data_IF_861158824924
#
_entry.id   IF_861158824924
#
_cell.length_a   1.000
_cell.length_b   1.000
_cell.length_c   1.000
_cell.angle_alpha   90.00
_cell.angle_beta   90.00
_cell.angle_gamma   90.00
#
_symmetry.space_group_name_H-M   'P 1'
#
loop_
_entity.id
_entity.type
_entity.pdbx_description
1 polymer ?
#
# COMPACT_ATOMS: atom_id res chain seq x y z
N UNK A 1 -76.96 7.76 -15.65
CA UNK A 1 -77.58 8.72 -15.87
C UNK A 1 -77.15 9.63 -15.74
N UNK A 2 -76.15 10.44 -16.62
CA UNK A 2 -77.01 10.88 -17.91
C UNK A 2 -76.56 12.56 -17.71
N UNK A 3 -75.38 13.19 -18.65
CA UNK A 3 -75.91 13.93 -19.70
C UNK A 3 -76.33 15.33 -19.37
N UNK A 4 -75.50 16.21 -19.47
CA UNK A 4 -74.81 16.54 -20.79
C UNK A 4 -73.99 17.71 -20.72
N UNK A 5 -73.17 18.41 -22.20
CA UNK A 5 -72.93 19.70 -22.48
C UNK A 5 -72.47 20.17 -21.72
N UNK A 6 -71.26 21.05 -22.55
CA UNK A 6 -70.84 21.74 -23.45
C UNK A 6 -71.69 22.80 -23.54
N UNK A 7 -70.94 23.70 -24.41
CA UNK A 7 -68.85 24.39 -24.49
C UNK A 7 -69.27 25.96 -24.57
N UNK A 8 -68.30 26.68 -24.22
CA UNK A 8 -67.96 28.05 -25.06
C UNK A 8 -66.11 28.47 -25.21
N UNK A 9 -65.60 27.75 -25.53
CA UNK A 9 -65.18 28.76 -26.65
C UNK A 9 -64.11 29.91 -26.52
N UNK A 10 -62.55 29.00 -27.30
CA UNK A 10 -61.59 30.11 -27.70
C UNK A 10 -61.15 30.85 -26.95
N UNK A 11 -59.19 30.73 -26.54
CA UNK A 11 -58.36 31.29 -26.67
C UNK A 11 -57.22 30.90 -26.26
N UNK A 12 -56.48 31.03 -27.26
CA UNK A 12 -54.98 30.71 -26.49
C UNK A 12 -54.72 29.13 -26.53
N UNK A 13 -53.57 28.91 -27.85
CA UNK A 13 -52.75 28.87 -28.23
C UNK A 13 -51.73 28.12 -28.24
N UNK A 14 -51.45 27.78 -29.07
CA UNK A 14 -49.96 27.38 -29.23
C UNK A 14 -48.88 26.84 -28.35
N UNK A 15 -48.94 25.77 -28.30
CA UNK A 15 -48.04 25.26 -27.31
C UNK A 15 -48.11 23.64 -26.99
N UNK A 16 -48.35 22.78 -28.44
CA UNK A 16 -47.80 21.13 -28.48
C UNK A 16 -47.51 20.85 -29.94
N UNK A 17 -46.20 21.30 -29.47
CA UNK A 17 -45.02 20.36 -30.44
C UNK A 17 -43.34 20.38 -29.87
N UNK A 18 -43.67 20.10 -28.86
CA UNK A 18 -42.51 19.70 -27.72
C UNK A 18 -41.70 18.44 -28.43
N UNK A 19 -40.89 19.55 -29.54
CA UNK A 19 -39.53 19.05 -29.91
C UNK A 19 -38.67 18.13 -28.79
N UNK A 20 -38.31 16.92 -28.74
CA UNK A 20 -37.48 15.84 -28.17
C UNK A 20 -36.00 15.73 -29.46
N UNK A 21 -35.57 17.19 -29.43
CA UNK A 21 -34.39 17.27 -30.25
C UNK A 21 -33.53 18.75 -29.94
N UNK A 22 -33.93 19.15 -28.74
CA UNK A 22 -32.50 20.19 -28.36
C UNK A 22 -31.79 19.76 -27.22
N UNK A 23 -31.31 18.52 -27.11
CA UNK A 23 -30.45 17.81 -25.92
C UNK A 23 -29.20 19.05 -26.27
N UNK A 24 -28.70 19.76 -25.65
CA UNK A 24 -27.72 21.00 -26.03
C UNK A 24 -26.68 20.28 -26.32
N UNK A 25 -26.07 21.05 -27.41
CA UNK A 25 -24.49 20.38 -27.91
C UNK A 25 -23.27 20.64 -26.59
N UNK A 26 -23.67 20.69 -25.31
CA UNK A 26 -23.13 21.20 -24.48
C UNK A 26 -23.31 20.51 -23.09
N UNK A 27 -24.66 19.85 -23.50
CA UNK A 27 -24.94 18.60 -22.73
C UNK A 27 -24.06 17.44 -23.61
N UNK A 28 -24.05 17.21 -24.27
CA UNK A 28 -23.40 16.14 -24.73
C UNK A 28 -21.95 16.25 -24.64
N UNK A 29 -21.50 17.17 -25.52
CA UNK A 29 -19.80 17.34 -24.83
C UNK A 29 -19.58 17.55 -23.50
N UNK A 30 -20.21 17.75 -22.28
CA UNK A 30 -20.08 17.63 -20.89
C UNK A 30 -19.78 16.17 -20.76
N UNK A 31 -20.81 15.34 -21.68
CA UNK A 31 -20.62 13.37 -21.46
C UNK A 31 -19.32 13.03 -22.00
N UNK A 32 -19.29 14.06 -23.20
CA UNK A 32 -17.44 13.75 -23.94
C UNK A 32 -16.59 13.79 -22.86
N UNK A 33 -16.56 14.99 -21.50
CA UNK A 33 -15.55 15.29 -20.82
C UNK A 33 -15.73 14.31 -19.19
N UNK A 34 -17.10 14.02 -19.28
CA UNK A 34 -17.17 13.64 -18.01
C UNK A 34 -16.11 11.97 -18.28
N UNK A 35 -15.59 11.89 -16.54
CA UNK A 35 -14.86 10.90 -16.72
C UNK A 35 -15.53 9.59 -16.15
N UNK A 36 -15.86 8.99 -16.94
CA UNK A 36 -16.40 7.85 -17.41
C UNK A 36 -14.22 6.94 -18.07
N UNK A 37 -14.79 5.79 -17.61
CA UNK A 37 -13.67 4.78 -17.92
C UNK A 37 -13.72 4.74 -19.35
N UNK A 38 -12.49 5.46 -19.82
CA UNK A 38 -13.03 6.03 -21.48
C UNK A 38 -12.90 7.28 -22.02
N UNK A 39 -12.87 8.46 -21.05
CA UNK A 39 -13.02 9.69 -21.50
C UNK A 39 -12.15 10.17 -22.39
N UNK A 40 -12.05 11.08 -23.11
CA UNK A 40 -10.49 11.51 -24.00
C UNK A 40 -9.59 12.08 -22.52
N UNK A 41 -9.92 12.37 -21.65
CA UNK A 41 -9.20 12.92 -20.17
C UNK A 41 -8.22 12.04 -19.73
N UNK A 42 -8.98 10.70 -19.92
CA UNK A 42 -8.43 9.48 -19.14
C UNK A 42 -7.43 9.38 -20.50
N UNK A 43 -7.89 8.74 -21.72
CA UNK A 43 -6.85 8.48 -22.63
C UNK A 43 -5.11 9.69 -22.75
N UNK A 44 -5.80 10.93 -22.63
CA UNK A 44 -4.37 11.78 -22.63
C UNK A 44 -3.83 11.89 -21.84
N UNK A 45 -4.24 11.36 -19.93
CA UNK A 45 -3.43 11.26 -19.20
C UNK A 45 -2.64 9.69 -18.98
N UNK A 46 -3.25 9.00 -19.81
CA UNK A 46 -2.42 7.64 -19.63
C UNK A 46 -1.55 7.52 -20.92
N UNK A 47 -1.62 8.46 -21.82
CA UNK A 47 -0.65 8.21 -22.98
C UNK A 47 0.56 9.50 -22.44
N UNK A 48 0.32 10.28 -21.79
CA UNK A 48 1.16 11.13 -21.24
C UNK A 48 2.22 10.33 -20.09
N UNK A 49 1.24 9.69 -18.95
CA UNK A 49 1.97 8.70 -18.46
C UNK A 49 2.39 7.47 -18.76
N UNK A 50 2.31 6.62 -20.06
CA UNK A 50 3.06 5.88 -20.80
C UNK A 50 4.05 6.23 -20.89
N UNK A 51 4.39 7.80 -21.91
CA UNK A 51 5.88 8.06 -22.31
C UNK A 51 6.99 8.67 -20.81
N UNK A 52 5.96 9.23 -19.96
CA UNK A 52 6.80 9.40 -18.87
C UNK A 52 7.65 8.46 -17.72
N UNK A 53 6.12 7.60 -17.29
CA UNK A 53 7.08 6.53 -16.48
C UNK A 53 8.14 5.91 -16.88
N UNK A 54 8.19 5.68 -18.09
CA UNK A 54 9.81 4.67 -18.49
C UNK A 54 10.41 5.80 -18.46
N UNK A 55 11.08 6.90 -18.62
CA UNK A 55 11.79 7.70 -19.15
C UNK A 55 12.35 8.28 -17.03
N UNK A 56 11.10 8.37 -16.41
CA UNK A 56 11.58 8.72 -15.34
C UNK A 56 11.91 7.48 -14.08
N UNK A 57 12.04 6.18 -14.48
CA UNK A 57 12.13 4.98 -13.69
C UNK A 57 13.13 4.67 -13.98
N UNK A 58 13.63 4.53 -12.68
CA UNK A 58 15.20 4.12 -12.34
C UNK A 58 15.89 2.94 -12.95
N UNK A 59 16.67 2.02 -12.91
CA UNK A 59 16.87 0.77 -13.50
C UNK A 59 17.12 0.10 -12.01
N UNK A 60 16.17 -0.83 -11.63
CA UNK A 60 15.86 -1.96 -10.49
C UNK A 60 17.00 -1.79 -9.88
N UNK A 61 17.24 -1.69 -8.42
CA UNK A 61 18.14 -1.72 -7.22
C UNK A 61 18.84 -2.85 -6.82
N UNK A 62 17.78 -3.69 -7.57
CA UNK A 62 18.05 -5.57 -6.71
C UNK A 62 18.36 -6.19 -8.61
N UNK A 63 19.17 -5.65 -9.34
CA UNK A 63 20.14 -6.15 -10.16
C UNK A 63 20.95 -7.04 -9.91
N UNK A 64 20.97 -7.12 -8.75
CA UNK A 64 22.05 -7.84 -7.75
C UNK A 64 22.43 -9.38 -8.18
N UNK A 65 21.75 -10.21 -8.46
CA UNK A 65 21.60 -11.72 -8.63
C UNK A 65 21.58 -11.91 -10.08
N UNK A 66 22.59 -12.70 -10.25
CA UNK A 66 22.82 -13.28 -11.63
C UNK A 66 22.78 -14.76 -11.47
N UNK A 67 22.52 -16.01 -12.21
CA UNK A 67 22.51 -17.13 -11.72
C UNK A 67 23.64 -17.52 -13.33
N UNK A 68 24.17 -16.96 -14.11
CA UNK A 68 25.02 -17.18 -15.08
C UNK A 68 26.50 -17.04 -14.35
N UNK A 69 26.92 -16.55 -13.24
CA UNK A 69 28.40 -16.32 -12.94
C UNK A 69 28.87 -17.33 -12.57
N UNK A 70 30.12 -18.21 -12.83
CA UNK A 70 30.27 -19.41 -11.77
C UNK A 70 30.58 -18.86 -10.78
N UNK A 71 30.37 -19.45 -9.57
CA UNK A 71 30.68 -19.81 -7.91
C UNK A 71 31.12 -18.44 -7.37
N UNK A 72 29.95 -17.23 -7.48
CA UNK A 72 30.21 -16.22 -6.63
C UNK A 72 28.46 -16.14 -5.66
N UNK A 73 28.86 -16.57 -4.40
CA UNK A 73 28.15 -17.03 -3.55
C UNK A 73 27.04 -15.75 -3.32
N UNK A 74 27.42 -14.62 -3.42
CA UNK A 74 26.02 -13.20 -3.20
C UNK A 74 25.34 -12.93 -4.58
N UNK A 75 26.07 -13.46 -6.00
CA UNK A 75 25.30 -13.15 -6.93
C UNK A 75 24.07 -14.76 -7.24
N UNK A 76 24.40 -15.62 -6.31
CA UNK A 76 23.89 -16.62 -6.82
C UNK A 76 23.12 -16.80 -5.50
N UNK A 77 22.84 -15.87 -4.59
CA UNK A 77 21.52 -15.29 -3.62
C UNK A 77 22.10 -16.44 -2.47
N UNK A 78 22.91 -16.68 -2.13
CA UNK A 78 23.68 -17.74 -0.87
C UNK A 78 23.61 -16.76 0.16
N UNK A 79 24.45 -16.14 -0.31
CA UNK A 79 25.00 -15.00 0.93
C UNK A 79 24.27 -13.43 0.11
N UNK A 80 23.80 -12.76 1.45
CA UNK A 80 22.80 -11.46 1.21
C UNK A 80 24.35 -10.25 0.69
N UNK A 81 24.01 -9.99 -0.76
CA UNK A 81 24.45 -8.29 -0.82
C UNK A 81 24.73 -7.73 0.19
N UNK A 82 26.11 -6.75 0.41
CA UNK A 82 25.76 -5.63 1.16
C UNK A 82 25.21 -4.37 1.08
N UNK A 83 24.63 -4.15 -0.49
CA UNK A 83 23.66 -3.29 -0.95
C UNK A 83 22.35 -3.35 -0.55
N UNK A 84 22.08 -4.63 -0.14
CA UNK A 84 20.50 -5.00 0.39
C UNK A 84 20.54 -4.61 2.38
N UNK A 85 21.99 -4.63 2.61
CA UNK A 85 21.95 -4.36 3.88
C UNK A 85 21.14 -2.84 4.74
N UNK A 86 22.20 -1.88 3.39
CA UNK A 86 21.89 -0.41 3.03
C UNK A 86 20.66 -0.03 2.91
N UNK A 87 20.12 -0.59 1.93
CA UNK A 87 18.63 -0.38 1.77
C UNK A 87 18.11 -0.86 3.01
N UNK A 88 18.06 -1.78 3.88
CA UNK A 88 17.19 -1.95 4.38
C UNK A 88 17.42 -1.13 6.12
N UNK A 89 18.54 -0.72 6.08
CA UNK A 89 19.22 0.04 7.27
C UNK A 89 18.30 0.72 7.76
N UNK A 90 17.73 1.10 9.04
CA UNK A 90 17.14 1.77 9.40
C UNK A 90 18.11 3.34 9.53
N UNK A 91 17.94 4.72 9.03
CA UNK A 91 18.61 5.38 8.49
C UNK A 91 18.87 6.20 10.17
N UNK A 92 20.11 5.86 10.86
CA UNK A 92 20.04 6.27 12.01
C UNK A 92 19.63 8.45 11.91
N UNK A 93 19.25 8.60 12.73
CA UNK A 93 18.96 9.88 12.80
C UNK A 93 20.04 11.05 12.73
N UNK A 94 21.01 10.93 11.37
CA UNK A 94 22.31 11.60 11.11
C UNK A 94 21.90 13.00 10.98
N UNK A 95 20.65 13.35 10.63
CA UNK A 95 20.67 14.67 10.23
C UNK A 95 19.13 15.29 10.61
N UNK A 96 18.94 16.53 11.73
CA UNK A 96 17.55 16.56 12.15
C UNK A 96 17.27 17.63 10.90
N UNK A 97 18.06 17.89 10.17
CA UNK A 97 17.24 18.33 8.69
C UNK A 97 17.06 17.70 7.44
N UNK A 98 17.28 16.32 8.35
CA UNK A 98 16.67 15.66 6.83
C UNK A 98 14.92 14.98 7.09
N UNK A 99 14.40 15.78 6.03
CA UNK A 99 13.09 16.58 6.31
C UNK A 99 12.07 15.25 5.84
N UNK A 100 13.21 14.32 5.56
CA UNK A 100 12.68 12.97 5.17
C UNK A 100 13.23 12.02 5.54
N UNK A 101 12.53 10.81 5.93
CA UNK A 101 11.83 10.24 5.37
C UNK A 101 11.19 9.43 6.55
N UNK A 102 9.34 9.04 6.47
CA UNK A 102 8.93 8.07 6.97
C UNK A 102 9.68 6.83 6.94
N UNK A 103 10.19 6.17 7.97
CA UNK A 103 10.36 4.92 7.67
C UNK A 103 9.21 3.86 8.02
N UNK A 104 9.33 3.14 7.47
CA UNK A 104 8.19 2.23 7.75
C UNK A 104 8.31 0.51 7.16
N UNK A 105 8.32 -0.04 8.38
CA UNK A 105 8.70 -1.72 8.15
C UNK A 105 7.11 -2.29 8.15
N UNK A 106 6.59 -3.10 7.40
CA UNK A 106 5.21 -3.60 7.23
C UNK A 106 5.73 -5.17 7.12
N UNK A 107 5.37 -6.09 7.74
CA UNK A 107 5.35 -7.51 7.37
C UNK A 107 4.35 -7.75 7.74
N UNK A 108 3.68 -9.13 6.69
CA UNK A 108 2.30 -9.82 6.92
C UNK A 108 2.70 -11.37 6.36
N UNK A 109 2.46 -11.91 6.97
CA UNK A 109 2.69 -13.44 7.03
C UNK A 109 1.49 -14.07 7.32
N UNK A 110 0.79 -15.47 6.44
CA UNK A 110 0.16 -16.08 7.13
C UNK A 110 0.37 -17.61 6.83
N UNK A 111 -0.41 -18.75 7.44
CA UNK A 111 -0.25 -19.75 7.54
C UNK A 111 -1.70 -20.60 6.75
N UNK A 112 -1.70 -21.75 5.94
CA UNK A 112 -2.49 -22.74 5.88
C UNK A 112 -3.57 -22.71 6.94
N UNK A 113 -3.66 -23.09 7.88
CA UNK A 113 -4.41 -22.93 8.93
C UNK A 113 -4.75 -21.90 9.23
N UNK A 114 -5.23 -20.79 8.57
CA UNK A 114 -5.65 -19.28 8.39
C UNK A 114 -4.90 -18.74 9.82
N UNK A 115 -4.24 -18.70 10.25
CA UNK A 115 -3.46 -18.36 11.35
C UNK A 115 -2.65 -16.75 10.16
N UNK A 116 -2.61 -15.89 11.03
CA UNK A 116 -2.13 -14.57 10.23
C UNK A 116 -1.44 -13.53 11.17
N UNK A 117 -0.42 -12.52 10.61
CA UNK A 117 -0.31 -12.02 11.43
C UNK A 117 0.55 -10.23 10.41
N UNK A 118 -0.07 -9.19 10.59
CA UNK A 118 0.18 -7.79 10.40
C UNK A 118 1.55 -7.25 11.31
N UNK A 119 2.22 -7.00 11.21
CA UNK A 119 3.09 -6.36 12.19
C UNK A 119 3.92 -4.70 11.29
N UNK A 120 3.24 -3.76 12.27
CA UNK A 120 3.67 -2.26 11.23
C UNK A 120 4.45 -1.70 12.59
N UNK A 121 5.91 -0.82 11.79
CA UNK A 121 6.18 0.33 13.03
C UNK A 121 6.72 1.34 11.44
N UNK A 122 6.33 2.42 12.25
CA UNK A 122 6.25 3.57 10.91
C UNK A 122 6.80 4.91 12.56
N UNK A 123 8.28 4.96 11.87
CA UNK A 123 8.63 6.02 12.42
C UNK A 123 8.32 7.11 11.82
N UNK A 124 8.43 8.33 13.31
CA UNK A 124 7.95 9.92 13.13
C UNK A 124 8.98 10.70 12.94
N UNK A 125 9.33 12.14 12.30
CA UNK A 125 10.36 12.78 12.93
C UNK A 125 10.19 13.46 14.15
N UNK A 126 9.48 13.38 14.26
CA UNK A 126 9.05 14.10 16.39
C UNK A 126 9.74 13.05 17.28
N UNK A 127 10.74 11.86 16.93
CA UNK A 127 10.95 10.48 17.91
C UNK A 127 9.96 10.20 18.11
N UNK A 128 8.51 10.02 17.86
CA UNK A 128 7.51 9.03 18.06
C UNK A 128 7.16 7.61 16.95
N UNK A 129 6.60 6.70 17.03
CA UNK A 129 6.51 5.77 16.21
C UNK A 129 5.47 5.21 16.51
N UNK A 130 4.77 4.60 14.93
CA UNK A 130 3.46 4.53 15.31
C UNK A 130 3.55 2.92 15.05
N UNK A 131 3.52 1.99 16.03
CA UNK A 131 3.32 0.27 15.89
C UNK A 131 1.95 -0.25 15.72
N UNK A 132 1.72 -1.10 14.71
CA UNK A 132 0.66 -1.87 14.58
C UNK A 132 0.79 -3.49 14.62
N UNK A 133 -0.16 -4.01 15.33
CA UNK A 133 0.30 -5.64 15.53
C UNK A 133 -1.46 -5.99 15.19
N UNK A 134 -2.15 -7.04 14.31
CA UNK A 134 -2.76 -7.84 14.26
C UNK A 134 -2.30 -8.89 14.31
N UNK A 135 -2.93 -9.95 14.81
CA UNK A 135 -3.22 -11.52 14.62
C UNK A 135 -4.44 -12.23 14.69
N UNK A 136 -4.24 -13.27 13.83
CA UNK A 136 -5.11 -13.96 14.19
C UNK A 136 -4.82 -15.57 14.43
N UNK A 137 -5.31 -16.26 15.01
CA UNK A 137 -5.34 -17.79 15.56
C UNK A 137 -5.96 -18.25 14.78
N UNK A 138 -6.03 -19.50 14.72
CA UNK A 138 -6.30 -21.07 13.90
C UNK A 138 -7.67 -21.03 14.45
N UNK A 139 -8.51 -20.89 15.61
CA UNK A 139 -9.61 -20.96 16.25
C UNK A 139 -10.76 -19.82 16.07
N UNK A 140 -10.08 -18.52 15.12
CA UNK A 140 -10.54 -17.43 14.35
C UNK A 140 -10.66 -16.46 15.46
N UNK A 141 -9.81 -16.42 16.86
CA UNK A 141 -9.64 -15.26 17.45
C UNK A 141 -8.91 -13.74 16.77
N UNK A 142 -9.33 -13.15 17.01
CA UNK A 142 -8.27 -11.52 16.31
C UNK A 142 -7.95 -10.86 17.38
N UNK A 143 -6.60 -10.63 17.54
CA UNK A 143 -6.26 -9.43 18.57
C UNK A 143 -5.49 -8.48 17.79
N UNK A 144 -5.49 -7.08 17.98
CA UNK A 144 -4.89 -5.87 17.63
C UNK A 144 -4.83 -4.91 18.78
N UNK A 145 -3.92 -4.42 18.23
CA UNK A 145 -3.33 -3.34 19.02
C UNK A 145 -4.02 -2.37 19.11
N UNK A 146 -4.59 -1.33 20.55
CA UNK A 146 -5.35 -1.21 20.51
C UNK A 146 -4.92 0.41 19.70
N UNK A 147 -6.14 0.68 18.95
CA UNK A 147 -6.30 2.38 17.98
C UNK A 147 -5.39 3.49 18.84
N UNK A 148 -5.73 3.35 20.38
CA UNK A 148 -5.95 4.64 20.97
C UNK A 148 -4.44 4.89 21.57
N UNK A 149 -3.49 3.69 21.32
CA UNK A 149 -2.15 4.09 21.60
C UNK A 149 -0.96 3.60 20.51
N UNK A 150 -1.70 4.23 19.46
CA UNK A 150 -0.62 3.83 18.51
C UNK A 150 0.40 4.84 17.90
N UNK A 151 0.71 5.55 19.08
CA UNK A 151 1.74 6.12 19.39
C UNK A 151 2.52 6.01 20.35
N UNK A 152 3.83 5.41 20.08
CA UNK A 152 5.06 5.73 21.45
C UNK A 152 6.10 6.55 21.05
N UNK A 153 6.73 6.11 21.81
CA UNK A 153 8.26 6.26 21.72
C UNK A 153 9.19 5.73 20.67
N UNK A 154 10.18 5.71 19.96
CA UNK A 154 10.74 5.36 18.81
C UNK A 154 12.02 4.73 19.47
N UNK A 155 11.69 3.39 19.75
CA UNK A 155 12.78 3.00 20.39
C UNK A 155 13.46 2.22 19.62
N UNK A 156 13.43 2.49 18.43
CA UNK A 156 14.57 2.31 17.15
C UNK A 156 15.82 2.04 17.20
N UNK A 157 16.87 1.47 17.19
CA UNK A 157 18.13 1.33 17.83
C UNK A 157 19.21 1.52 16.83
N UNK A 158 19.07 1.98 15.60
CA UNK A 158 19.21 1.03 14.11
C UNK A 158 19.93 0.29 13.84
N UNK A 159 20.23 -0.07 12.37
CA UNK A 159 20.60 -1.58 12.33
C UNK A 159 19.93 -2.35 11.88
N UNK A 160 18.58 -2.27 11.46
CA UNK A 160 17.47 -2.83 10.98
C UNK A 160 16.44 -3.64 11.43
N UNK A 161 16.82 -2.44 13.30
CA UNK A 161 16.17 -2.80 14.18
C UNK A 161 14.61 -1.87 14.53
N UNK A 162 13.67 -2.00 14.25
CA UNK A 162 12.57 -1.24 14.61
C UNK A 162 11.70 -1.96 15.77
N UNK A 163 11.17 -0.98 16.92
CA UNK A 163 10.61 -1.22 18.01
C UNK A 163 9.78 0.06 18.69
N UNK A 164 8.73 -0.16 18.75
CA UNK A 164 7.69 0.61 19.73
C UNK A 164 6.60 0.08 19.81
N UNK A 165 6.24 0.18 21.06
CA UNK A 165 5.10 0.14 21.49
C UNK A 165 5.14 -2.14 22.10
N UNK A 166 6.22 -1.89 22.55
CA UNK A 166 6.05 -3.88 23.00
C UNK A 166 6.62 -4.29 21.82
N UNK A 167 6.24 -3.77 20.89
CA UNK A 167 6.78 -4.76 19.44
C UNK A 167 7.83 -4.37 19.14
N UNK A 168 8.67 -5.56 18.23
CA UNK A 168 9.61 -5.04 18.55
C UNK A 168 10.12 -6.21 16.53
N UNK A 169 10.65 -5.53 15.91
CA UNK A 169 10.81 -5.94 14.63
C UNK A 169 12.86 -6.19 14.32
N UNK A 170 12.96 -7.40 13.98
CA UNK A 170 14.65 -7.19 13.72
C UNK A 170 15.11 -7.88 12.62
N UNK A 171 15.84 -7.32 12.08
CA UNK A 171 16.52 -7.98 10.28
C UNK A 171 17.20 -9.05 10.80
N UNK A 172 16.82 -9.98 10.60
CA UNK A 172 17.81 -11.22 10.81
C UNK A 172 19.01 -11.15 9.07
N UNK A 173 18.04 -11.19 8.19
CA UNK A 173 18.73 -11.07 6.90
C UNK A 173 18.40 -10.16 5.89
N UNK A 174 18.44 -9.45 5.29
CA UNK A 174 18.13 -8.41 4.77
C UNK A 174 16.77 -8.58 3.41
N UNK A 175 15.70 -8.06 3.36
CA UNK A 175 14.60 -8.64 3.33
C UNK A 175 14.36 -10.03 2.80
N UNK A 176 14.60 -10.91 3.57
CA UNK A 176 14.57 -12.12 3.72
C UNK A 176 13.82 -12.69 5.00
N UNK A 177 14.29 -12.17 5.92
CA UNK A 177 14.57 -12.82 7.01
C UNK A 177 14.06 -11.83 8.16
N UNK A 178 12.92 -11.76 9.05
CA UNK A 178 12.77 -10.85 10.07
C UNK A 178 12.09 -11.58 11.38
N UNK A 179 12.91 -11.25 12.44
CA UNK A 179 12.36 -11.83 13.43
C UNK A 179 11.15 -10.33 14.47
N UNK A 180 9.61 -11.33 14.43
CA UNK A 180 9.15 -10.51 15.13
C UNK A 180 8.48 -10.56 16.57
N UNK A 181 9.09 -10.05 17.64
CA UNK A 181 8.23 -9.60 18.93
C UNK A 181 7.53 -9.15 19.15
N UNK A 182 6.84 -9.59 20.43
CA UNK A 182 5.45 -8.48 20.86
C UNK A 182 5.44 -8.96 22.67
N UNK A 183 5.54 -8.03 22.97
CA UNK A 183 4.97 -7.76 24.67
C UNK A 183 4.23 -7.13 24.98
N UNK A 184 2.88 -7.68 25.20
CA UNK A 184 1.65 -6.19 25.97
C UNK A 184 0.83 -6.38 25.69
N UNK A 185 0.12 -5.51 26.20
CA UNK A 185 -1.76 -6.07 25.56
C UNK A 185 -2.31 -6.07 24.84
N UNK A 186 -3.29 -6.90 24.13
CA UNK A 186 -4.01 -6.64 22.59
C UNK A 186 -5.55 -6.59 22.65
N UNK A 187 -6.14 -6.06 22.09
CA UNK A 187 -7.73 -6.48 22.30
C UNK A 187 -8.19 -7.37 21.18
N UNK A 188 -8.73 -8.44 22.15
CA UNK A 188 -9.69 -9.86 21.39
C UNK A 188 -10.77 -8.63 20.62
N UNK A 189 -10.47 -8.71 19.55
CA UNK A 189 -11.95 -8.32 18.92
C UNK A 189 -12.94 -9.44 18.88
N UNK A 190 -12.85 -10.84 18.82
CA UNK A 190 -13.87 -11.78 18.78
C UNK A 190 -14.93 -12.18 20.15
N UNK A 191 -13.88 -11.39 21.16
CA UNK A 191 -14.17 -11.50 22.53
C UNK A 191 -14.65 -10.47 23.04
N UNK A 192 -15.89 -9.40 21.94
CA UNK A 192 -15.91 -8.01 23.24
C UNK A 192 -14.82 -7.09 23.20
N UNK A 193 -13.77 -7.21 22.62
CA UNK A 193 -12.61 -6.45 22.74
C UNK A 193 -11.78 -6.30 24.20
N UNK A 194 -12.01 -7.56 25.13
CA UNK A 194 -11.63 -7.98 26.19
C UNK A 194 -9.67 -7.84 25.69
N UNK A 195 -9.31 -6.62 26.67
CA UNK A 195 -7.76 -6.56 26.63
C UNK A 195 -7.25 -8.01 27.48
N UNK A 196 -5.96 -8.23 26.34
CA UNK A 196 -5.31 -10.03 26.46
C UNK A 196 -4.08 -9.36 26.83
N UNK A 197 -3.57 -9.43 28.07
CA UNK A 197 -1.55 -9.85 27.94
C UNK A 197 -1.07 -10.93 26.81
N UNK A 198 -0.38 -10.49 25.48
CA UNK A 198 -0.52 -11.53 24.85
C UNK A 198 1.80 -11.68 24.71
N UNK A 199 2.80 -12.62 24.54
CA UNK A 199 3.15 -12.80 24.13
C UNK A 199 3.87 -13.33 22.99
N UNK A 200 4.43 -12.62 21.99
CA UNK A 200 4.50 -13.41 20.36
C UNK A 200 6.44 -13.31 20.53
N UNK A 201 6.77 -14.64 19.30
CA UNK A 201 7.82 -14.67 19.05
C UNK A 201 7.79 -15.22 17.59
N UNK A 202 7.92 -14.65 16.52
CA UNK A 202 7.68 -15.35 15.10
C UNK A 202 8.98 -15.04 14.63
N UNK A 203 9.07 -15.49 13.50
CA UNK A 203 10.49 -15.68 12.38
C UNK A 203 9.13 -15.52 10.81
N UNK A 204 9.54 -14.63 10.23
CA UNK A 204 8.87 -14.43 9.09
C UNK A 204 10.17 -14.43 7.68
N UNK A 205 9.66 -15.53 7.07
CA UNK A 205 10.85 -15.68 5.89
C UNK A 205 10.18 -15.52 4.37
N UNK A 206 11.01 -14.75 3.88
CA UNK A 206 10.69 -14.63 2.45
C UNK A 206 10.76 -15.97 1.47
N UNK A 207 9.43 -16.55 0.80
CA UNK A 207 10.17 -17.67 0.20
C UNK A 207 10.37 -17.02 -1.90
N UNK A 208 9.90 -16.12 -1.62
CA UNK A 208 10.29 -15.52 -2.94
C UNK A 208 12.15 -14.37 -2.86
N UNK A 209 12.27 -14.06 -3.91
CA UNK A 209 13.65 -13.50 -4.08
C UNK A 209 12.86 -12.20 -4.03
N UNK A 210 13.72 -10.89 -3.51
CA UNK A 210 13.49 -9.69 -2.97
C UNK A 210 12.54 -9.21 -4.71
N UNK A 211 11.49 -8.24 -4.06
CA UNK A 211 10.92 -7.89 -4.66
C UNK A 211 10.55 -6.14 -4.74
N UNK A 212 11.19 -5.30 -6.03
CA UNK A 212 10.63 -3.95 -5.88
C UNK A 212 9.64 -3.74 -6.61
N UNK A 213 8.58 -3.03 -6.16
CA UNK A 213 7.32 -2.80 -7.25
C UNK A 213 7.84 -1.21 -7.97
N UNK A 214 8.97 -0.83 -7.97
CA UNK A 214 9.17 0.26 -8.75
C UNK A 214 9.78 -0.61 -10.21
N UNK A 215 10.55 -1.48 -9.42
CA UNK A 215 11.27 -2.21 -10.93
C UNK A 215 10.78 -3.64 -11.49
N UNK A 216 9.95 -3.92 -11.08
CA UNK A 216 9.29 -5.64 -11.58
C UNK A 216 7.77 -5.32 -12.46
N UNK A 217 6.95 -4.08 -12.22
CA UNK A 217 5.54 -4.10 -12.61
C UNK A 217 6.34 -3.26 -13.90
N UNK A 218 5.18 -3.61 -14.83
CA UNK A 218 5.48 -3.10 -16.42
C UNK A 218 4.88 -1.29 -16.45
N UNK A 219 5.46 -0.71 -17.12
CA UNK A 219 5.43 0.74 -17.27
C UNK A 219 3.76 0.94 -17.56
N UNK A 220 3.38 0.15 -18.66
CA UNK A 220 2.27 -0.09 -18.64
C UNK A 220 1.35 -0.18 -17.57
N UNK A 221 1.24 -1.01 -16.93
CA UNK A 221 0.76 -1.17 -15.50
C UNK A 221 1.00 -0.63 -14.41
N UNK A 222 1.90 0.34 -14.11
CA UNK A 222 1.73 1.27 -13.62
C UNK A 222 1.25 2.75 -14.03
N UNK A 223 1.15 2.98 -15.03
CA UNK A 223 0.45 3.92 -16.02
C UNK A 223 -0.82 3.92 -16.39
N UNK A 224 -1.30 2.87 -16.19
CA UNK A 224 -2.94 2.29 -16.05
C UNK A 224 -3.57 3.07 -14.43
N UNK A 225 -2.74 1.84 -13.59
CA UNK A 225 -2.78 2.29 -12.26
C UNK A 225 -3.25 3.69 -12.20
N UNK A 226 -2.47 4.77 -12.46
CA UNK A 226 -1.89 5.76 -12.09
C UNK A 226 -3.23 6.47 -13.00
N UNK A 227 -3.50 6.43 -13.60
CA UNK A 227 -4.58 6.97 -14.85
C UNK A 227 -5.90 7.16 -13.88
N UNK A 228 -6.19 6.29 -13.33
CA UNK A 228 -7.05 6.14 -12.47
C UNK A 228 -7.35 6.85 -11.07
N UNK A 229 -6.43 7.79 -10.76
CA UNK A 229 -6.00 8.25 -9.47
C UNK A 229 -6.64 9.74 -10.03
N UNK A 230 -6.68 10.18 -9.13
CA UNK A 230 -6.74 11.72 -8.96
C UNK A 230 -5.04 12.49 -9.18
N UNK A 231 -5.19 13.41 -9.93
CA UNK A 231 -3.77 13.94 -10.45
C UNK A 231 -3.27 14.69 -9.14
N UNK A 232 -4.24 15.21 -8.00
CA UNK A 232 -3.60 15.70 -6.58
C UNK A 232 -3.15 14.05 -5.52
N UNK A 233 -3.47 12.90 -6.16
CA UNK A 233 -3.03 11.78 -5.13
C UNK A 233 -1.40 11.34 -6.06
N UNK A 234 -1.90 11.68 -7.40
CA UNK A 234 -0.68 11.15 -8.45
C UNK A 234 0.71 11.74 -7.64
N UNK A 235 1.27 11.19 -7.24
CA UNK A 235 2.62 11.44 -6.22
C UNK A 235 3.94 12.47 -7.39
N UNK A 236 4.38 13.55 -7.14
CA UNK A 236 5.03 14.08 -8.45
C UNK A 236 5.74 12.52 -8.76
N UNK A 237 6.06 12.95 -9.66
CA UNK A 237 7.28 11.69 -10.60
C UNK A 237 8.23 11.58 -10.52
N UNK A 238 8.57 12.62 -9.83
CA UNK A 238 9.88 12.84 -8.99
C UNK A 238 10.32 12.14 -7.82
N UNK A 239 8.73 12.11 -6.90
CA UNK A 239 8.48 11.32 -5.77
C UNK A 239 8.17 10.20 -6.01
N UNK A 240 8.10 9.18 -7.30
CA UNK A 240 8.14 7.93 -7.10
C UNK A 240 9.66 7.34 -6.96
N UNK A 241 10.77 8.55 -6.48
CA UNK A 241 11.90 8.17 -6.22
C UNK A 241 12.03 7.65 -4.87
N UNK A 242 10.94 8.14 -4.03
CA UNK A 242 11.44 8.13 -2.32
C UNK A 242 10.99 7.37 -1.62
N UNK A 243 9.48 6.48 -2.15
CA UNK A 243 8.86 5.71 -1.15
C UNK A 243 10.06 4.18 -1.24
N UNK A 244 10.24 4.03 0.03
CA UNK A 244 10.97 2.40 0.46
C UNK A 244 10.18 1.66 0.83
N UNK A 245 9.16 1.33 -0.32
CA UNK A 245 7.99 0.36 -0.09
C UNK A 245 8.69 -1.43 -0.90
N UNK A 246 9.60 -1.24 0.13
CA UNK A 246 10.15 -2.85 -0.17
C UNK A 246 9.32 -3.91 0.38
N UNK A 247 8.42 -4.91 -0.39
CA UNK A 247 7.77 -5.84 -0.40
C UNK A 247 7.99 -7.41 -0.29
N UNK A 248 8.70 -7.88 0.77
CA UNK A 248 9.02 -9.07 0.43
C UNK A 248 7.80 -10.05 1.36
N UNK A 249 7.42 -11.00 0.08
CA UNK A 249 6.35 -12.25 0.52
C UNK A 249 6.78 -13.22 1.37
N UNK A 250 6.36 -12.82 2.76
CA UNK A 250 6.77 -13.98 3.63
C UNK A 250 5.69 -15.12 3.69
N UNK A 251 6.06 -16.20 3.13
CA UNK A 251 5.13 -17.70 3.92
C UNK A 251 5.94 -17.98 4.95
N UNK A 252 4.92 -18.00 5.87
CA UNK A 252 5.32 -19.08 6.67
C UNK A 252 6.01 -20.57 6.84
N UNK A 253 7.03 -20.81 6.08
CA UNK A 253 7.01 -22.22 6.51
C UNK A 253 8.02 -22.64 7.79
N UNK A 254 6.64 -23.58 8.37
CA UNK A 254 6.56 -24.23 9.40
C UNK A 254 7.15 -23.41 11.38
N UNK A 255 6.09 -23.27 11.68
CA UNK A 255 6.04 -23.64 13.41
C UNK A 255 6.81 -24.32 13.70
N UNK A 256 8.06 -24.90 13.83
CA UNK A 256 8.51 -26.22 15.02
C UNK A 256 7.65 -25.37 16.53
N UNK A 257 7.47 -26.14 16.71
CA UNK A 257 6.90 -26.57 18.49
C UNK A 257 7.40 -26.31 19.17
#
# INVERSE_FOLDING_TARGET
>A
MCLATLAVVFMGGLLWLRWPLLSSPLLQLRRFWTPGPGGPVVWCKWLLLRLLVPLCRRRGRFDLYSFGVPYDPRRCGLLSPEEEASLDDVCAPADKDSRWSHDEQLLWSSTESGECVVARVRRQPSGSAQAWLYVRTADGHCYVLPPEQRLYADESLGGGHYSAGGLRMERLVPMRRWRIAFNGLLRCTTRGDALVHVQIGLVCKSSSNVFEHQAHFSSNFVARQLTNTSWRKVPNVTRYVFHRCIFALPYLVGCTK
#
